data_IF_490860969379
#
_entry.id   IF_490860969379
#
_cell.length_a   1.000
_cell.length_b   1.000
_cell.length_c   1.000
_cell.angle_alpha   90.00
_cell.angle_beta   90.00
_cell.angle_gamma   90.00
#
_symmetry.space_group_name_H-M   'P 1'
#
loop_
_entity.id
_entity.type
_entity.pdbx_description
1 polymer ?
#
# COMPACT_ATOMS: atom_id res chain seq x y z
N UNK A 1 -12.31 -0.92 -19.13
CA UNK A 1 -11.30 -1.66 -19.08
C UNK A 1 -9.66 -0.89 -19.29
N UNK A 2 -9.03 -1.59 -20.09
CA UNK A 2 -7.71 -0.67 -20.61
C UNK A 2 -8.00 0.57 -20.21
N UNK A 3 -8.42 1.40 -20.95
CA UNK A 3 -8.89 2.33 -21.17
C UNK A 3 -9.04 3.34 -19.99
N UNK A 4 -9.62 2.55 -19.19
CA UNK A 4 -10.44 3.00 -17.53
C UNK A 4 -8.90 2.86 -16.96
N UNK A 5 -8.18 1.82 -16.98
CA UNK A 5 -6.86 1.42 -15.86
C UNK A 5 -5.94 3.10 -16.57
N UNK A 6 -5.79 3.28 -17.74
CA UNK A 6 -5.04 4.55 -18.51
C UNK A 6 -5.79 5.52 -17.33
N UNK A 7 -6.83 6.33 -17.77
CA UNK A 7 -7.73 7.15 -17.21
C UNK A 7 -7.64 6.90 -15.65
N UNK A 8 -7.58 6.05 -14.81
CA UNK A 8 -7.29 6.03 -13.57
C UNK A 8 -6.23 6.53 -13.03
N UNK A 9 -5.06 5.75 -13.92
CA UNK A 9 -3.69 6.12 -13.05
C UNK A 9 -3.11 7.91 -13.57
N UNK A 10 -4.15 8.61 -14.45
CA UNK A 10 -4.06 9.15 -14.77
C UNK A 10 -4.41 10.75 -13.26
N UNK A 11 -5.68 10.43 -13.12
CA UNK A 11 -6.71 11.39 -12.88
C UNK A 11 -6.18 10.85 -11.19
N UNK A 12 -5.58 10.10 -10.59
CA UNK A 12 -4.91 9.26 -9.50
C UNK A 12 -4.14 10.85 -9.39
N UNK A 13 -3.04 10.70 -10.62
CA UNK A 13 -1.69 11.51 -10.40
C UNK A 13 -2.50 13.36 -10.14
N UNK A 14 -3.17 13.14 -10.83
CA UNK A 14 -3.92 14.97 -10.48
C UNK A 14 -3.94 14.76 -9.35
N UNK A 15 -4.80 14.21 -9.00
CA UNK A 15 -5.66 13.62 -7.77
C UNK A 15 -4.80 13.83 -6.48
N UNK A 16 -3.42 13.34 -6.48
CA UNK A 16 -2.72 13.24 -5.23
C UNK A 16 -1.91 14.60 -5.35
N UNK A 17 -1.00 15.24 -6.71
CA UNK A 17 -0.72 16.79 -6.46
C UNK A 17 -1.20 17.67 -6.28
N UNK A 18 -3.02 17.52 -6.93
CA UNK A 18 -4.10 18.51 -5.72
C UNK A 18 -4.05 18.21 -4.32
N UNK A 19 -3.84 17.50 -3.94
CA UNK A 19 -3.58 16.85 -2.17
C UNK A 19 -2.49 17.55 -1.62
N UNK A 20 -1.27 17.94 -2.27
CA UNK A 20 0.20 17.94 -2.03
C UNK A 20 -0.23 19.76 -1.68
N UNK A 21 -0.57 20.37 -3.00
CA UNK A 21 -0.90 21.46 -3.13
C UNK A 21 -1.74 22.27 -2.30
N UNK A 22 -2.62 21.61 -1.22
CA UNK A 22 -3.64 21.89 -0.58
C UNK A 22 -5.18 22.52 -1.43
N UNK A 23 -5.14 22.21 -2.36
CA UNK A 23 -6.29 22.90 -3.53
C UNK A 23 -7.88 22.09 -2.88
N UNK A 24 -8.28 22.35 -1.60
CA UNK A 24 -9.04 22.14 -1.23
C UNK A 24 -10.31 21.01 -1.45
N UNK A 25 -9.26 19.78 -1.27
CA UNK A 25 -10.15 18.36 -1.84
C UNK A 25 -10.34 17.87 -0.61
N UNK A 26 -11.04 17.35 -0.14
CA UNK A 26 -11.78 16.30 0.67
C UNK A 26 -10.64 15.32 1.16
N UNK A 27 -9.95 15.75 2.13
CA UNK A 27 -9.04 14.75 3.15
C UNK A 27 -9.17 13.26 3.43
N UNK A 28 -11.35 13.54 3.44
CA UNK A 28 -12.05 12.07 3.88
C UNK A 28 -12.49 11.69 2.80
N UNK A 29 -12.20 11.88 1.50
CA UNK A 29 -12.95 11.27 0.23
C UNK A 29 -12.40 9.72 0.14
N UNK A 30 -13.33 8.79 0.16
CA UNK A 30 -13.16 7.07 0.44
C UNK A 30 -12.66 6.79 -0.76
N UNK A 31 -12.35 5.70 -1.09
CA UNK A 31 -11.96 4.99 -2.66
C UNK A 31 -13.44 4.18 -3.67
N UNK A 32 -14.65 4.07 -2.59
CA UNK A 32 -15.87 4.01 -3.76
C UNK A 32 -16.41 5.53 -3.48
N UNK A 33 -16.35 6.62 -3.03
CA UNK A 33 -16.93 7.68 -3.36
C UNK A 33 -16.08 8.34 -4.15
N UNK A 34 -14.93 8.25 -4.53
CA UNK A 34 -14.26 8.60 -5.79
C UNK A 34 -14.37 7.48 -7.11
N UNK A 35 -14.53 6.33 -7.03
CA UNK A 35 -14.90 5.83 -7.91
C UNK A 35 -16.42 5.96 -8.27
N UNK A 36 -17.20 6.22 -7.56
CA UNK A 36 -18.56 7.23 -8.03
C UNK A 36 -18.65 8.45 -8.88
N UNK A 37 -17.97 9.17 -8.19
CA UNK A 37 -17.98 10.69 -8.44
C UNK A 37 -17.65 10.23 -9.86
N UNK A 38 -16.40 9.50 -10.42
CA UNK A 38 -15.67 9.88 -11.50
C UNK A 38 -16.17 8.74 -12.36
N UNK A 39 -17.89 8.37 -12.26
CA UNK A 39 -18.11 7.03 -13.25
C UNK A 39 -17.62 5.94 -13.50
N UNK A 40 -16.50 5.35 -12.97
CA UNK A 40 -15.83 4.03 -12.91
C UNK A 40 -16.61 3.05 -13.19
N UNK A 41 -16.65 2.27 -14.72
CA UNK A 41 -17.87 1.37 -14.50
C UNK A 41 -17.27 0.20 -13.54
N UNK A 42 -18.42 -0.75 -13.01
CA UNK A 42 -18.31 -2.00 -12.41
C UNK A 42 -17.45 -3.23 -12.96
N UNK A 43 -17.00 -3.27 -14.10
CA UNK A 43 -16.25 -4.04 -14.43
C UNK A 43 -14.80 -3.66 -13.83
N UNK A 44 -14.82 -2.30 -14.21
CA UNK A 44 -13.26 -2.03 -14.20
C UNK A 44 -12.97 -1.92 -12.59
N UNK A 45 -14.48 -1.09 -11.62
CA UNK A 45 -14.19 -1.99 -9.84
C UNK A 45 -14.19 -3.22 -9.86
N UNK A 46 -14.70 -4.16 -10.08
CA UNK A 46 -14.99 -5.37 -9.53
C UNK A 46 -13.62 -6.30 -10.13
N UNK A 47 -13.40 -5.75 -11.13
CA UNK A 47 -12.73 -7.49 -12.13
C UNK A 47 -10.87 -6.30 -11.90
N UNK A 48 -10.50 -5.27 -11.76
CA UNK A 48 -9.38 -4.71 -11.69
C UNK A 48 -9.03 -4.50 -10.30
N UNK A 49 -9.48 -2.86 -9.84
CA UNK A 49 -9.36 -2.38 -8.66
C UNK A 49 -9.59 -2.85 -7.61
N UNK A 50 -10.58 -3.62 -7.07
CA UNK A 50 -10.87 -3.90 -5.88
C UNK A 50 -10.14 -5.00 -5.71
N UNK A 51 -10.52 -5.76 -6.35
CA UNK A 51 -9.87 -7.40 -6.22
C UNK A 51 -7.96 -6.81 -5.81
N UNK A 52 -7.48 -6.10 -6.58
CA UNK A 52 -6.02 -5.69 -6.41
C UNK A 52 -6.04 -4.82 -4.80
N UNK A 53 -7.03 -4.33 -4.52
CA UNK A 53 -6.59 -3.70 -3.32
C UNK A 53 -6.89 -4.84 -2.40
N UNK A 54 -7.80 -5.94 -2.14
CA UNK A 54 -8.22 -6.75 -1.43
C UNK A 54 -7.05 -7.71 -1.51
N UNK A 55 -6.23 -8.00 -2.21
CA UNK A 55 -4.68 -8.69 -2.06
C UNK A 55 -3.86 -7.95 -1.52
N UNK A 56 -3.90 -6.62 -1.53
CA UNK A 56 -2.99 -6.58 -0.61
C UNK A 56 -2.81 -5.81 0.54
N UNK A 57 -4.55 -5.33 0.92
CA UNK A 57 -4.67 -5.34 2.45
C UNK A 57 -5.51 -6.69 2.85
N UNK A 58 -5.51 -7.41 2.25
CA UNK A 58 -6.48 -8.63 3.20
C UNK A 58 -7.46 -8.52 3.34
N UNK A 59 -8.20 -7.39 3.19
CA UNK A 59 -9.46 -7.06 3.32
C UNK A 59 -10.52 -7.33 2.46
N UNK A 60 -11.85 -7.87 2.73
CA UNK A 60 -12.79 -7.72 1.67
C UNK A 60 -13.40 -6.43 1.22
N UNK A 61 -14.42 -6.53 0.08
CA UNK A 61 -14.30 -5.32 -0.93
C UNK A 61 -14.94 -4.44 0.12
N UNK A 62 -16.27 -5.11 0.83
CA UNK A 62 -17.37 -4.01 1.75
C UNK A 62 -15.85 -2.91 2.13
N UNK A 63 -14.77 -3.56 2.65
CA UNK A 63 -13.99 -2.62 3.39
C UNK A 63 -13.31 -2.19 2.71
N UNK A 64 -12.90 -2.19 1.64
CA UNK A 64 -11.72 -1.21 0.95
C UNK A 64 -12.44 -0.47 0.18
N UNK A 65 -13.56 -0.51 0.00
CA UNK A 65 -14.35 0.97 -0.72
C UNK A 65 -14.41 1.96 0.19
N UNK A 66 -14.28 1.34 1.47
CA UNK A 66 -14.59 2.49 2.41
C UNK A 66 -12.90 3.06 3.34
N UNK A 67 -12.02 2.27 2.43
CA UNK A 67 -9.92 2.97 2.87
C UNK A 67 -10.47 4.45 2.31
N UNK A 68 -9.26 5.18 2.58
CA UNK A 68 -9.31 6.43 2.27
C UNK A 68 -8.46 6.59 1.17
N UNK A 69 -9.20 7.02 -0.27
CA UNK A 69 -8.89 7.74 -1.50
C UNK A 69 -7.13 8.18 -0.77
N UNK A 70 -6.66 9.04 -0.38
CA UNK A 70 -5.02 9.34 -0.70
C UNK A 70 -4.15 8.23 -0.02
N UNK A 71 -4.41 7.64 0.58
CA UNK A 71 -4.11 6.52 1.71
C UNK A 71 -3.50 5.36 0.46
N UNK A 72 -5.20 5.06 -0.41
CA UNK A 72 -4.51 3.76 -1.38
C UNK A 72 -4.01 4.19 -2.23
N UNK A 73 -3.83 5.83 -3.16
CA UNK A 73 -3.54 5.94 -3.97
C UNK A 73 -2.01 6.17 -3.85
N UNK A 74 -1.87 6.74 -2.75
CA UNK A 74 -0.01 6.81 -1.96
C UNK A 74 0.86 5.42 -2.53
N UNK A 75 0.08 4.64 -1.72
CA UNK A 75 0.44 3.24 -1.60
C UNK A 75 0.37 2.84 -3.20
N UNK A 76 -0.37 3.00 -3.95
CA UNK A 76 0.00 2.44 -5.35
C UNK A 76 0.94 3.44 -6.60
N UNK A 77 1.03 4.37 -5.83
CA UNK A 77 2.01 5.26 -6.13
C UNK A 77 3.67 4.91 -5.78
N UNK A 78 3.57 4.68 -4.85
CA UNK A 78 5.31 4.30 -4.07
C UNK A 78 5.18 2.83 -4.61
N UNK A 79 4.22 1.95 -4.85
CA UNK A 79 4.60 0.58 -5.27
C UNK A 79 4.65 0.43 -6.73
N UNK A 80 4.32 1.35 -7.40
CA UNK A 80 4.64 1.45 -9.01
C UNK A 80 3.52 0.56 -9.94
N UNK A 81 2.45 0.84 -9.21
CA UNK A 81 1.05 0.03 -9.34
C UNK A 81 0.13 1.19 -10.39
N UNK A 82 0.43 2.24 -10.57
CA UNK A 82 -0.04 3.50 -11.79
C UNK A 82 0.15 3.63 -12.68
N UNK A 83 1.19 2.42 -13.43
CA UNK A 83 1.47 2.69 -14.83
C UNK A 83 1.40 1.83 -15.46
N UNK A 84 1.66 1.68 -16.64
CA UNK A 84 1.28 0.74 -17.73
C UNK A 84 2.46 -0.10 -18.10
N UNK A 85 3.41 0.98 -18.11
CA UNK A 85 4.98 0.00 -18.83
C UNK A 85 5.79 0.66 -17.97
N UNK A 86 6.88 0.05 -17.70
CA UNK A 86 8.49 0.59 -16.93
C UNK A 86 8.49 0.36 -15.47
N UNK A 87 7.88 -1.06 -15.20
CA UNK A 87 7.51 -1.40 -13.79
C UNK A 87 9.24 -1.64 -14.15
N UNK A 88 9.45 -1.31 -12.53
CA UNK A 88 10.94 -1.81 -11.85
C UNK A 88 10.77 -3.61 -11.90
N UNK A 89 12.06 -3.61 -12.38
CA UNK A 89 12.73 -5.49 -12.26
C UNK A 89 12.48 -5.44 -10.79
N UNK A 90 11.64 -6.45 -10.06
CA UNK A 90 11.14 -6.84 -8.62
C UNK A 90 12.60 -7.52 -8.49
N UNK A 91 13.55 -7.42 -8.03
CA UNK A 91 14.76 -8.15 -7.63
C UNK A 91 14.75 -8.97 -6.35
N UNK A 92 14.97 -10.51 -6.19
CA UNK A 92 14.84 -11.86 -4.85
C UNK A 92 15.80 -12.51 -4.81
N UNK A 93 16.58 -11.69 -3.25
CA UNK A 93 17.28 -12.56 -2.81
C UNK A 93 17.70 -14.22 -3.17
N UNK A 94 18.83 -14.18 -3.31
CA UNK A 94 19.09 -15.18 -3.68
C UNK A 94 19.35 -16.07 -2.30
N UNK A 95 18.20 -17.83 -2.32
CA UNK A 95 18.55 -18.42 -0.87
C UNK A 95 17.34 -18.19 0.02
N UNK A 96 16.50 -16.95 -0.66
CA UNK A 96 15.46 -16.78 0.10
C UNK A 96 15.64 -15.88 1.40
N UNK A 97 14.39 -15.64 1.68
CA UNK A 97 14.79 -14.58 2.78
C UNK A 97 15.50 -14.48 4.31
N UNK A 98 16.10 -15.84 4.43
CA UNK A 98 17.01 -16.52 5.16
C UNK A 98 18.03 -16.18 5.40
N UNK A 99 18.51 -15.55 3.87
CA UNK A 99 20.14 -14.53 3.19
C UNK A 99 20.00 -13.56 4.27
N UNK A 100 18.83 -12.77 4.03
CA UNK A 100 19.16 -11.11 4.78
C UNK A 100 18.77 -11.32 6.49
N UNK A 101 18.04 -12.06 7.06
CA UNK A 101 17.64 -12.50 8.29
C UNK A 101 18.90 -13.09 9.00
N UNK A 102 19.93 -13.89 8.11
CA UNK A 102 21.09 -13.91 8.71
C UNK A 102 21.81 -12.97 9.31
N UNK A 103 21.77 -12.27 8.35
CA UNK A 103 23.22 -10.78 8.07
C UNK A 103 22.75 -10.13 9.67
N UNK A 104 20.81 -9.57 9.65
CA UNK A 104 20.35 -8.50 10.45
C UNK A 104 20.84 -9.25 11.49
N UNK A 105 20.92 -10.91 12.32
CA UNK A 105 20.67 -10.81 13.23
C UNK A 105 22.24 -11.15 13.65
N UNK A 106 23.36 -11.57 13.04
CA UNK A 106 24.71 -10.92 13.20
C UNK A 106 24.78 -9.53 13.73
N UNK A 107 24.35 -8.25 12.93
CA UNK A 107 24.13 -7.38 13.08
C UNK A 107 23.96 -6.55 14.28
N UNK A 108 22.81 -7.02 14.51
CA UNK A 108 22.18 -7.05 16.17
C UNK A 108 22.93 -7.81 17.66
N UNK A 109 23.51 -8.99 16.86
CA UNK A 109 23.92 -9.78 18.21
C UNK A 109 25.41 -8.71 18.31
N UNK A 110 26.16 -8.66 17.14
CA UNK A 110 27.43 -7.32 17.13
C UNK A 110 27.42 -6.59 17.88
N UNK A 111 25.78 -5.50 17.67
CA UNK A 111 25.77 -4.46 18.54
C UNK A 111 25.82 -4.51 20.06
N UNK A 112 25.41 -5.63 20.52
CA UNK A 112 24.99 -6.51 21.68
C UNK A 112 23.51 -6.62 22.09
N UNK A 113 22.65 -6.72 21.00
CA UNK A 113 21.55 -6.93 20.93
C UNK A 113 21.35 -8.33 21.05
N UNK A 114 20.55 -9.20 22.23
CA UNK A 114 20.44 -10.31 22.47
C UNK A 114 19.08 -10.71 22.19
N UNK A 115 18.84 -11.51 20.92
CA UNK A 115 17.32 -11.78 20.63
C UNK A 115 17.03 -12.94 21.22
N UNK A 116 15.92 -13.26 21.55
CA UNK A 116 15.48 -14.24 22.24
C UNK A 116 14.03 -14.40 21.66
N UNK A 117 13.90 -16.11 21.31
CA UNK A 117 13.03 -16.70 20.43
C UNK A 117 12.32 -17.12 21.11
N UNK A 118 10.77 -17.77 21.09
CA UNK A 118 9.77 -18.65 21.95
C UNK A 118 9.73 -17.93 22.96
N UNK A 119 10.34 -16.84 23.19
CA UNK A 119 10.13 -16.13 24.47
C UNK A 119 8.82 -14.80 24.60
N UNK A 120 7.47 -15.42 24.62
CA UNK A 120 6.26 -14.72 25.31
C UNK A 120 6.35 -13.58 26.03
N UNK A 121 5.70 -12.26 25.14
CA UNK A 121 5.39 -11.03 25.86
C UNK A 121 4.43 -11.25 26.71
N UNK A 122 4.97 -10.92 28.03
CA UNK A 122 3.93 -10.51 29.09
C UNK A 122 3.15 -9.22 29.51
N UNK A 123 4.08 -8.02 29.47
CA UNK A 123 3.58 -6.89 29.79
C UNK A 123 4.42 -6.25 28.90
N UNK A 124 3.78 -4.75 28.68
CA UNK A 124 4.80 -3.91 28.25
C UNK A 124 4.79 -2.60 29.12
N UNK A 125 5.14 -2.03 29.13
CA UNK A 125 5.09 -0.77 30.18
C UNK A 125 6.37 0.25 29.38
N UNK A 126 5.69 1.26 29.76
CA UNK A 126 6.63 2.78 29.02
C UNK A 126 7.10 3.16 30.30
N UNK A 127 8.62 3.02 30.49
CA UNK A 127 9.27 4.02 31.16
C UNK A 127 8.78 5.15 31.14
N UNK A 128 8.55 6.18 32.67
CA UNK A 128 8.25 7.41 32.37
C UNK A 128 9.42 8.27 33.01
N UNK A 129 9.83 8.69 31.53
CA UNK A 129 10.76 9.79 31.43
C UNK A 129 9.93 11.37 32.09
#
# INVERSE_FOLDING_TARGET
>A
MIREIAKFNDEVTEYLKAMENNEGLEQNETLGQFLKSRHYSNVFQTAYLLPMCCSIWLNPIEKVVNFSAVSVFSYLQHHFLLQLFGHPQWLTVKSSSNAYLKKLQKALESAGCQIRTCSKVNSISTTKD
#
